data_IF_018030896207
#
_entry.id   IF_018030896207
#
_cell.length_a   1.000
_cell.length_b   1.000
_cell.length_c   1.000
_cell.angle_alpha   90.00
_cell.angle_beta   90.00
_cell.angle_gamma   90.00
#
_symmetry.space_group_name_H-M   'P 1'
#
loop_
_entity.id
_entity.type
_entity.pdbx_description
1 polymer ?
#
# COMPACT_ATOMS: atom_id res chain seq x y z
N UNK A 1 18.04 -4.55 -21.02
CA UNK A 1 18.04 -4.54 -19.36
C UNK A 1 16.79 -4.37 -19.05
N UNK A 2 16.15 -5.10 -18.09
CA UNK A 2 14.73 -5.18 -17.36
C UNK A 2 14.91 -3.56 -16.81
N UNK A 3 13.10 -2.63 -16.95
CA UNK A 3 13.19 -1.75 -16.86
C UNK A 3 12.84 -1.88 -15.06
N UNK A 4 13.78 -0.50 -14.55
CA UNK A 4 14.01 -0.87 -12.98
C UNK A 4 12.53 -0.69 -12.36
N UNK A 5 11.41 -0.13 -12.90
CA UNK A 5 10.15 0.08 -12.37
C UNK A 5 9.56 -1.36 -12.00
N UNK A 6 9.93 -2.31 -13.19
CA UNK A 6 9.86 -3.76 -12.56
C UNK A 6 9.44 -4.28 -11.30
N UNK A 7 10.59 -3.89 -10.77
CA UNK A 7 10.78 -4.44 -9.35
C UNK A 7 9.84 -3.65 -8.55
N UNK A 8 9.56 -2.24 -8.64
CA UNK A 8 8.30 -1.53 -7.74
C UNK A 8 7.22 -2.68 -8.02
N UNK A 9 6.60 -2.61 -9.27
CA UNK A 9 5.28 -3.58 -9.39
C UNK A 9 5.15 -4.57 -8.93
N UNK A 10 6.09 -5.66 -8.76
CA UNK A 10 6.54 -6.85 -8.01
C UNK A 10 6.13 -6.65 -6.80
N UNK A 11 7.12 -5.99 -6.09
CA UNK A 11 6.68 -5.66 -4.73
C UNK A 11 5.45 -5.04 -4.58
N UNK A 12 4.68 -4.64 -4.95
CA UNK A 12 3.61 -3.63 -4.96
C UNK A 12 2.91 -5.25 -5.11
N UNK A 13 2.36 -6.19 -5.54
CA UNK A 13 2.42 -7.15 -6.00
C UNK A 13 2.04 -8.32 -4.74
N UNK A 14 3.50 -7.98 -4.50
CA UNK A 14 3.65 -9.37 -3.65
C UNK A 14 3.46 -8.63 -1.83
N UNK A 15 2.87 -7.37 -1.52
CA UNK A 15 2.77 -6.63 -0.53
C UNK A 15 0.75 -7.22 -0.38
N UNK A 16 0.59 -6.57 -1.35
CA UNK A 16 -1.38 -6.25 -1.79
C UNK A 16 -1.59 -7.68 -1.80
N UNK A 17 -1.18 -8.79 -2.34
CA UNK A 17 -2.12 -10.00 -1.98
C UNK A 17 -2.31 -10.89 -0.78
N UNK A 18 -1.42 -10.68 0.03
CA UNK A 18 -1.61 -11.54 1.35
C UNK A 18 -2.74 -10.29 1.96
N UNK A 19 -2.68 -8.96 1.79
CA UNK A 19 -3.30 -7.93 2.64
C UNK A 19 -4.74 -7.93 2.18
N UNK A 20 -5.26 -7.99 0.23
CA UNK A 20 -6.26 -8.06 -0.05
C UNK A 20 -6.47 -9.30 0.40
N UNK A 21 -6.32 -10.56 0.39
CA UNK A 21 -6.99 -11.45 0.62
C UNK A 21 -7.32 -11.38 2.14
N UNK A 22 -6.37 -10.84 3.44
CA UNK A 22 -7.05 -10.59 4.64
C UNK A 22 -8.47 -9.50 4.38
N UNK A 23 -8.30 -8.68 3.88
CA UNK A 23 -9.86 -7.69 3.75
C UNK A 23 -10.81 -8.61 3.27
N UNK A 24 -10.74 -9.03 2.38
CA UNK A 24 -11.89 -9.89 1.61
C UNK A 24 -12.13 -11.41 2.36
N UNK A 25 -11.32 -12.06 3.33
CA UNK A 25 -11.53 -13.18 4.22
C UNK A 25 -12.37 -12.68 5.56
N UNK A 26 -11.66 -11.80 5.91
CA UNK A 26 -11.87 -11.17 7.79
C UNK A 26 -13.44 -10.99 7.54
N UNK A 27 -14.26 -11.29 8.31
CA UNK A 27 -16.03 -10.86 8.17
C UNK A 27 -16.66 -11.71 9.39
N UNK A 28 -17.79 -10.82 9.93
CA UNK A 28 -18.13 -10.81 11.38
C UNK A 28 -17.47 -10.67 12.33
N UNK A 29 -17.02 -9.32 12.33
CA UNK A 29 -16.78 -8.45 13.62
C UNK A 29 -15.51 -8.46 14.10
N UNK A 30 -14.31 -9.32 13.64
CA UNK A 30 -13.32 -9.27 14.43
C UNK A 30 -12.08 -8.01 13.91
N UNK A 31 -11.39 -7.85 14.22
CA UNK A 31 -10.36 -6.73 13.77
C UNK A 31 -9.67 -7.22 12.61
N UNK A 32 -9.71 -6.39 11.76
CA UNK A 32 -9.01 -6.57 10.55
C UNK A 32 -7.54 -7.14 10.95
N UNK A 33 -6.90 -8.33 10.28
CA UNK A 33 -5.73 -8.76 10.59
C UNK A 33 -4.70 -8.21 9.96
N UNK A 34 -5.20 -7.44 8.60
CA UNK A 34 -4.26 -6.48 7.61
C UNK A 34 -3.90 -5.04 8.52
N UNK A 35 -4.63 -5.02 9.40
CA UNK A 35 -4.47 -3.90 10.34
C UNK A 35 -3.94 -4.00 11.86
N UNK A 36 -3.34 -4.93 11.80
CA UNK A 36 -3.32 -5.61 13.16
C UNK A 36 -4.57 -5.73 13.86
N UNK A 37 -6.15 -5.35 13.55
CA UNK A 37 -6.70 -5.51 14.62
C UNK A 37 -6.68 -3.85 14.74
N UNK A 38 -5.70 -2.66 14.83
CA UNK A 38 -6.09 -1.80 15.37
C UNK A 38 -6.98 -0.61 14.87
N UNK A 39 -7.64 -0.90 13.81
CA UNK A 39 -8.91 -0.10 12.81
C UNK A 39 -10.10 -0.84 13.38
N UNK A 40 -11.51 -0.47 13.65
CA UNK A 40 -12.21 -1.03 13.57
C UNK A 40 -13.13 -1.51 12.34
N UNK A 41 -13.46 -2.40 12.64
CA UNK A 41 -13.68 -3.24 11.51
C UNK A 41 -15.42 -2.48 10.99
N UNK A 42 -15.36 -1.69 10.07
CA UNK A 42 -16.64 -1.23 9.13
C UNK A 42 -16.46 -1.58 8.03
N UNK A 43 -17.42 -2.97 7.53
CA UNK A 43 -17.73 -3.31 6.58
C UNK A 43 -17.23 -2.82 5.34
N UNK A 44 -18.66 -1.65 5.07
CA UNK A 44 -18.46 -0.66 3.97
C UNK A 44 -16.89 -0.18 3.83
N UNK A 45 -16.22 0.16 4.95
CA UNK A 45 -15.01 1.14 4.69
C UNK A 45 -13.72 0.10 4.46
N UNK A 46 -14.00 -1.44 4.63
CA UNK A 46 -12.92 -2.49 4.43
C UNK A 46 -13.28 -2.56 3.53
N UNK A 47 -14.60 -3.04 2.54
CA UNK A 47 -14.47 -3.07 1.13
C UNK A 47 -13.96 -2.06 0.50
N UNK A 48 -14.21 -0.64 0.39
CA UNK A 48 -14.02 0.19 0.09
C UNK A 48 -12.94 0.38 -0.42
N UNK A 49 -11.76 0.15 1.04
CA UNK A 49 -10.50 0.03 0.69
C UNK A 49 -10.05 -0.86 -0.31
N UNK A 50 -10.92 -2.10 -0.23
CA UNK A 50 -10.07 -3.38 -0.52
C UNK A 50 -10.53 -3.33 -2.05
N UNK A 51 -11.40 -2.57 -2.81
CA UNK A 51 -11.88 -2.31 -4.26
C UNK A 51 -10.58 -1.53 -4.47
N UNK A 52 -10.14 -0.04 -4.10
CA UNK A 52 -8.86 0.46 -4.34
C UNK A 52 -7.59 -0.22 -4.28
N UNK A 53 -7.18 -0.79 -3.35
CA UNK A 53 -6.23 -1.44 -3.23
C UNK A 53 -6.20 -2.43 -4.28
N UNK A 54 -7.18 -3.19 -4.71
CA UNK A 54 -7.50 -3.83 -5.63
C UNK A 54 -6.96 -3.29 -7.11
N UNK A 55 -7.78 -2.12 -7.69
CA UNK A 55 -7.32 -1.36 -8.38
C UNK A 55 -6.10 -1.23 -8.69
N UNK A 56 -5.14 -0.96 -7.44
CA UNK A 56 -3.58 -1.11 -7.57
C UNK A 56 -2.47 -2.24 -7.75
N UNK A 57 -3.02 -3.32 -7.34
CA UNK A 57 -2.74 -4.35 -7.91
C UNK A 57 -2.92 -4.93 -9.33
N UNK A 58 -4.27 -4.62 -9.38
CA UNK A 58 -4.72 -4.88 -11.42
C UNK A 58 -3.60 -3.82 -12.12
N UNK A 59 -3.66 -3.18 -11.88
CA UNK A 59 -3.21 -1.67 -12.35
C UNK A 59 -0.87 -2.08 -12.58
N UNK A 60 -0.85 -2.94 -11.36
CA UNK A 60 0.72 -2.83 -10.61
C UNK A 60 0.73 -4.45 -11.49
N UNK A 61 -0.13 -5.25 -11.57
CA UNK A 61 0.02 -6.43 -12.98
C UNK A 61 0.24 -5.82 -14.36
N UNK A 62 -0.62 -5.07 -14.45
CA UNK A 62 -0.23 -4.32 -16.12
C UNK A 62 1.07 -3.49 -16.10
N UNK A 63 1.75 -2.86 -15.32
CA UNK A 63 3.12 -2.82 -15.00
C UNK A 63 3.99 -3.02 -15.00
N UNK A 64 3.87 -4.51 -14.93
CA UNK A 64 4.91 -5.95 -14.91
C UNK A 64 5.41 -5.55 -16.39
N UNK A 65 4.21 -5.70 -17.51
CA UNK A 65 3.94 -5.50 -18.74
C UNK A 65 4.42 -4.60 -19.36
N UNK A 66 3.98 -2.96 -19.24
CA UNK A 66 4.10 -2.19 -19.54
C UNK A 66 4.70 -1.14 -18.52
N UNK A 67 5.74 -1.01 -18.14
CA UNK A 67 6.66 -0.38 -16.92
C UNK A 67 6.55 1.19 -16.84
N UNK A 68 6.09 1.93 -17.95
CA UNK A 68 6.55 3.20 -18.06
C UNK A 68 5.50 3.99 -18.76
N UNK A 69 4.36 3.38 -19.41
CA UNK A 69 2.78 3.35 -19.44
C UNK A 69 2.33 3.98 -17.46
N UNK A 70 2.55 2.89 -16.61
CA UNK A 70 1.98 2.63 -15.41
C UNK A 70 2.74 4.08 -14.67
N UNK A 71 3.59 4.65 -14.77
CA UNK A 71 4.74 5.02 -13.97
C UNK A 71 3.45 5.96 -13.09
N UNK A 72 2.28 6.48 -13.60
CA UNK A 72 1.82 7.29 -12.91
C UNK A 72 0.82 6.96 -11.17
N UNK A 73 0.69 4.93 -11.32
CA UNK A 73 0.21 4.73 -10.58
C UNK A 73 1.59 4.62 -9.50
N UNK A 74 2.37 4.38 -9.91
CA UNK A 74 3.85 4.36 -8.72
C UNK A 74 3.67 5.61 -8.13
N UNK A 75 3.52 6.65 -8.86
CA UNK A 75 3.49 8.01 -8.30
C UNK A 75 1.86 8.54 -7.49
N UNK A 76 0.93 7.94 -7.77
CA UNK A 76 -0.28 7.93 -6.94
C UNK A 76 0.12 7.33 -5.73
N UNK A 77 0.92 5.84 -5.87
CA UNK A 77 1.03 5.25 -4.27
C UNK A 77 1.85 5.99 -4.14
N UNK A 78 3.09 6.86 -4.06
CA UNK A 78 4.01 7.44 -3.45
C UNK A 78 2.94 8.36 -2.49
N UNK A 79 2.17 9.52 -3.19
CA UNK A 79 1.22 10.76 -2.65
C UNK A 79 0.09 9.88 -1.60
N UNK A 80 -0.26 9.05 -2.05
CA UNK A 80 -1.16 8.39 -1.54
C UNK A 80 -1.24 7.55 -0.07
N UNK A 81 0.01 7.13 0.00
CA UNK A 81 1.20 6.51 1.04
C UNK A 81 1.74 7.73 1.95
N UNK A 82 2.15 8.49 1.45
CA UNK A 82 2.49 9.87 2.16
C UNK A 82 1.57 10.63 2.61
N UNK A 83 0.11 10.67 2.43
CA UNK A 83 -0.61 11.45 3.03
C UNK A 83 -1.00 10.41 4.51
N UNK A 84 -1.15 8.97 4.01
CA UNK A 84 -1.45 8.07 5.21
C UNK A 84 -0.96 7.91 6.53
N UNK A 85 0.23 8.50 5.74
CA UNK A 85 1.49 8.04 6.88
C UNK A 85 1.77 9.64 7.92
N UNK A 86 1.39 10.57 7.12
CA UNK A 86 1.28 11.89 7.86
C UNK A 86 0.09 12.50 8.37
N UNK A 87 -1.66 11.98 7.77
CA UNK A 87 -2.63 12.33 8.66
C UNK A 87 -3.16 11.11 9.32
N UNK A 88 -2.87 10.31 9.10
CA UNK A 88 -3.72 9.06 9.68
C UNK A 88 -1.98 8.38 10.85
N UNK A 89 -1.02 8.02 10.26
CA UNK A 89 -0.04 7.24 11.27
C UNK A 89 0.23 8.23 11.95
N UNK A 90 1.16 9.44 12.22
CA UNK A 90 1.78 10.48 12.38
C UNK A 90 1.61 10.55 13.80
N UNK A 91 -0.11 11.47 13.51
CA UNK A 91 -0.86 11.40 14.54
C UNK A 91 -1.35 10.49 16.08
N UNK A 92 -1.87 9.08 15.65
CA UNK A 92 -2.36 8.31 16.32
C UNK A 92 -0.86 7.51 17.00
N UNK A 93 0.54 7.91 16.17
CA UNK A 93 1.77 7.38 17.19
C UNK A 93 1.59 8.01 17.77
N UNK A 94 1.85 9.59 17.94
CA UNK A 94 2.43 11.10 18.67
C UNK A 94 1.10 10.62 20.01
N UNK A 95 -0.38 9.81 19.73
CA UNK A 95 -1.08 9.88 21.00
C UNK A 95 -0.76 9.07 21.53
N UNK A 96 -0.66 7.70 21.09
CA UNK A 96 -1.12 6.36 21.52
C UNK A 96 0.30 5.55 21.73
N UNK A 97 1.30 5.98 21.04
CA UNK A 97 3.04 5.33 20.87
C UNK A 97 2.90 4.60 20.24
N UNK A 98 3.85 3.43 19.63
CA UNK A 98 4.43 2.73 18.37
C UNK A 98 3.62 1.30 18.49
N UNK A 99 2.51 0.92 19.74
CA UNK A 99 1.99 -0.05 20.09
C UNK A 99 0.51 -0.31 19.02
N UNK A 100 0.04 1.06 19.14
CA UNK A 100 -1.43 1.83 18.47
C UNK A 100 -1.38 1.20 16.56
N UNK A 101 -0.48 1.59 15.72
CA UNK A 101 -0.37 1.30 14.63
C UNK A 101 -0.17 0.15 14.52
N UNK A 102 -0.55 -0.22 12.77
CA UNK A 102 -0.24 -1.47 12.33
C UNK A 102 1.30 -1.42 12.04
N UNK A 103 2.56 -1.97 12.24
CA UNK A 103 3.48 -2.32 12.13
C UNK A 103 3.86 -2.52 10.79
N UNK A 104 4.08 -3.68 10.53
CA UNK A 104 3.53 -4.29 9.03
C UNK A 104 3.22 -3.02 8.30
N UNK A 105 2.06 -2.46 8.15
CA UNK A 105 1.65 -1.66 7.02
C UNK A 105 2.67 -0.72 6.95
N UNK A 106 2.54 -0.16 8.48
CA UNK A 106 3.69 1.08 8.25
C UNK A 106 4.78 1.02 7.78
N UNK A 107 5.54 -0.05 7.95
CA UNK A 107 6.62 -0.61 7.26
C UNK A 107 6.67 -0.16 5.85
N UNK A 108 5.96 -1.45 5.21
CA UNK A 108 5.70 -1.16 3.86
C UNK A 108 5.19 0.02 3.61
N UNK A 109 4.97 1.06 3.72
CA UNK A 109 4.60 2.06 3.41
C UNK A 109 5.43 3.18 3.15
N UNK A 110 6.57 3.19 4.13
CA UNK A 110 7.74 3.75 4.75
C UNK A 110 8.65 3.69 3.52
N UNK A 111 9.31 2.34 3.24
CA UNK A 111 9.48 2.07 2.55
C UNK A 111 9.06 2.18 1.09
N UNK A 112 8.12 2.29 0.72
CA UNK A 112 7.82 2.54 -0.77
C UNK A 112 7.42 4.31 -0.56
N UNK A 113 7.45 4.96 -0.12
CA UNK A 113 7.89 6.49 0.47
C UNK A 113 8.96 6.33 -0.31
N UNK A 114 10.15 6.27 0.58
CA UNK A 114 11.32 6.00 0.00
C UNK A 114 12.07 5.55 -1.11
N UNK A 115 11.85 4.70 -1.62
CA UNK A 115 12.48 3.64 -2.39
C UNK A 115 11.46 4.20 -3.43
N UNK A 116 10.05 4.60 -4.00
CA UNK A 116 9.81 4.44 -5.22
C UNK A 116 10.28 5.47 -6.37
N UNK A 117 10.51 6.76 -5.61
CA UNK A 117 10.90 8.10 -6.23
C UNK A 117 12.30 7.81 -6.51
N UNK A 118 12.77 6.95 -5.93
CA UNK A 118 14.17 6.48 -6.51
C UNK A 118 14.27 5.88 -7.61
N UNK A 119 13.24 5.12 -7.74
CA UNK A 119 13.52 4.19 -8.97
C UNK A 119 12.94 4.87 -9.99
N UNK A 120 11.97 5.42 -9.68
CA UNK A 120 11.38 6.36 -11.01
C UNK A 120 12.13 7.25 -11.84
N UNK A 121 13.10 7.91 -10.85
CA UNK A 121 14.05 9.28 -10.91
C UNK A 121 15.24 8.50 -11.81
N UNK A 122 15.40 7.19 -11.71
CA UNK A 122 16.53 6.84 -12.33
C UNK A 122 16.10 5.91 -13.67
N UNK A 123 14.73 5.63 -13.74
CA UNK A 123 14.00 5.04 -14.85
C UNK A 123 13.61 6.24 -16.04
N UNK A 124 13.86 8.06 -15.31
CA UNK A 124 13.44 8.92 -16.53
C UNK A 124 15.08 9.16 -17.11
N UNK A 125 15.96 9.17 -16.43
CA UNK A 125 17.39 9.18 -16.59
C UNK A 125 17.99 8.11 -18.01
#
# INVERSE_FOLDING_TARGET
MPNILVYAYAANILILLPVLFSMFTDSGGKSIRAFQGRVENSEGLRLLVACLWSSILLLSCLGLIYPERFVAVLMLQVVYKSLYLLLYILPKFRREGAGSIPGGLTASFVLIVIVYPVLICFSMT
#
